data_IF_460670163492
#
_entry.id   IF_460670163492
#
_cell.length_a   1.000
_cell.length_b   1.000
_cell.length_c   1.000
_cell.angle_alpha   90.00
_cell.angle_beta   90.00
_cell.angle_gamma   90.00
#
_symmetry.space_group_name_H-M   'P 1'
#
loop_
_entity.id
_entity.type
_entity.pdbx_description
1 polymer ?
#
# COMPACT_ATOMS: atom_id res chain seq x y z
N UNK A 1 18.35 -10.89 -2.92
CA UNK A 1 17.80 -10.21 -1.42
C UNK A 1 19.07 -9.12 -0.77
N UNK A 2 18.29 -7.83 -1.04
CA UNK A 2 19.31 -6.27 -0.71
C UNK A 2 19.52 -6.31 0.83
N UNK A 3 21.22 -6.95 0.73
CA UNK A 3 21.28 -6.77 2.31
C UNK A 3 21.31 -4.98 3.20
N UNK A 4 21.16 -4.34 2.17
CA UNK A 4 20.73 -2.79 3.29
C UNK A 4 18.80 -2.87 3.70
N UNK A 5 18.03 -3.67 2.60
CA UNK A 5 16.66 -3.43 3.34
C UNK A 5 16.20 -4.56 5.07
N UNK A 6 17.06 -5.65 4.85
CA UNK A 6 17.33 -6.58 5.80
C UNK A 6 18.05 -5.89 7.17
N UNK A 7 18.49 -5.21 7.05
CA UNK A 7 19.09 -4.83 8.08
C UNK A 7 18.67 -3.32 8.40
N UNK A 8 17.72 -2.57 7.33
CA UNK A 8 17.26 -1.00 7.93
C UNK A 8 15.45 -1.77 8.87
N UNK A 9 15.10 -3.24 8.20
CA UNK A 9 13.65 -3.41 8.66
C UNK A 9 14.48 -4.36 10.31
N UNK A 10 15.58 -4.80 10.36
CA UNK A 10 15.76 -5.41 11.82
C UNK A 10 16.61 -3.68 12.62
N UNK A 11 16.71 -3.02 12.20
CA UNK A 11 17.08 -1.98 13.00
C UNK A 11 16.01 -0.92 13.59
N UNK A 12 14.72 -1.13 12.51
CA UNK A 12 13.99 -0.67 13.52
C UNK A 12 12.96 -1.71 14.18
N UNK A 13 12.95 -2.88 14.04
CA UNK A 13 12.32 -3.57 15.02
C UNK A 13 12.71 -3.53 16.31
N UNK A 14 14.00 -3.72 16.40
CA UNK A 14 15.18 -3.78 17.43
C UNK A 14 14.76 -2.12 18.07
N UNK A 15 14.97 -1.21 17.38
CA UNK A 15 14.44 0.14 17.77
C UNK A 15 12.96 0.14 18.84
N UNK A 16 12.17 -0.26 18.09
CA UNK A 16 10.89 -0.66 18.19
C UNK A 16 10.80 -1.40 20.02
N UNK A 17 11.67 -2.45 20.01
CA UNK A 17 11.59 -3.23 21.03
C UNK A 17 12.66 -2.63 22.29
N UNK A 18 13.66 -2.11 22.33
CA UNK A 18 14.24 -1.26 22.62
C UNK A 18 13.99 0.07 23.51
N UNK A 19 12.70 0.43 22.93
CA UNK A 19 12.06 1.34 24.00
C UNK A 19 11.54 1.57 25.82
N UNK A 20 11.35 2.23 26.38
CA UNK A 20 11.39 1.80 27.49
C UNK A 20 9.89 1.15 28.11
N UNK A 21 9.92 0.07 29.09
CA UNK A 21 9.00 -0.43 28.84
C UNK A 21 7.40 0.13 29.15
N UNK A 22 7.69 1.09 29.83
CA UNK A 22 6.29 1.80 30.51
C UNK A 22 5.93 2.44 28.97
N UNK A 23 6.36 3.02 27.69
CA UNK A 23 5.87 3.06 26.57
C UNK A 23 5.22 2.25 25.60
N UNK A 24 6.06 0.80 25.46
CA UNK A 24 5.43 0.20 24.99
C UNK A 24 4.27 -1.08 25.87
N UNK A 25 3.98 -0.22 26.94
CA UNK A 25 2.99 -0.82 27.72
C UNK A 25 1.75 -0.20 27.80
N UNK A 26 2.21 1.34 27.75
CA UNK A 26 1.47 2.22 27.09
C UNK A 26 0.51 2.10 25.12
N UNK A 27 1.43 1.90 24.73
CA UNK A 27 1.05 1.57 23.52
C UNK A 27 0.25 0.47 23.09
N UNK A 28 1.12 -0.77 23.92
CA UNK A 28 0.08 -1.96 23.96
C UNK A 28 -1.09 -2.06 24.43
N UNK A 29 -1.51 -1.37 25.69
CA UNK A 29 -2.51 -0.73 26.13
C UNK A 29 -3.54 -0.31 25.34
N UNK A 30 -2.86 1.02 24.50
CA UNK A 30 -4.00 1.59 23.41
C UNK A 30 -4.32 0.74 22.43
N UNK A 31 -3.70 -0.60 22.11
CA UNK A 31 -3.83 -0.85 20.86
C UNK A 31 -3.21 -1.16 19.60
N UNK A 32 -2.14 0.32 19.63
CA UNK A 32 -1.15 0.63 18.38
C UNK A 32 -0.40 -0.37 18.06
N UNK A 33 -0.77 -0.90 17.04
CA UNK A 33 0.58 -2.25 16.83
C UNK A 33 1.29 -1.29 15.39
N UNK A 34 2.35 -2.18 14.74
CA UNK A 34 3.29 -1.52 13.49
C UNK A 34 3.79 -2.79 12.68
N UNK A 35 3.43 -2.91 11.60
CA UNK A 35 3.89 -3.68 10.91
C UNK A 35 4.44 -3.48 9.55
N UNK A 36 5.80 -3.28 9.45
CA UNK A 36 7.30 -2.83 8.70
C UNK A 36 7.25 -4.18 7.62
N UNK A 37 6.87 -2.82 6.31
CA UNK A 37 6.54 -3.32 4.84
C UNK A 37 7.61 -3.04 3.90
N UNK A 38 8.34 -3.92 2.91
CA UNK A 38 9.29 -2.98 2.16
C UNK A 38 8.51 -3.28 0.75
N UNK A 39 9.03 -2.23 -0.38
CA UNK A 39 9.11 -2.51 -1.34
C UNK A 39 9.32 -3.63 -2.05
N UNK A 40 9.53 -5.03 -2.72
CA UNK A 40 9.94 -5.83 -2.93
C UNK A 40 11.29 -5.83 -3.46
N UNK A 41 11.39 -4.67 -4.95
CA UNK A 41 11.75 -4.47 -5.91
C UNK A 41 13.28 -3.45 -5.37
N UNK A 42 12.88 -2.62 -4.71
CA UNK A 42 13.83 -1.22 -3.80
C UNK A 42 14.03 -1.20 -3.03
N UNK A 43 15.32 -0.55 -2.34
CA UNK A 43 15.54 -0.44 -1.42
C UNK A 43 15.19 0.18 -0.24
N UNK A 44 14.22 1.50 -0.86
CA UNK A 44 13.51 2.45 -0.28
C UNK A 44 11.92 3.08 -1.00
N UNK A 45 11.25 3.11 -0.23
CA UNK A 45 11.13 3.74 1.12
C UNK A 45 10.65 2.27 1.53
N UNK A 46 11.26 2.00 3.51
CA UNK A 46 10.25 1.03 3.87
C UNK A 46 8.88 1.96 4.30
N UNK A 47 8.08 0.67 4.38
CA UNK A 47 6.67 1.48 5.02
C UNK A 47 6.37 0.64 6.73
N UNK A 48 5.56 2.03 7.30
CA UNK A 48 5.63 1.13 8.68
C UNK A 48 3.90 1.56 8.72
N UNK A 49 3.71 0.70 8.68
CA UNK A 49 1.99 0.41 9.20
C UNK A 49 1.30 0.79 10.80
N UNK A 50 0.95 1.72 10.10
CA UNK A 50 0.63 1.84 12.51
C UNK A 50 -0.76 1.69 12.16
N UNK A 51 -1.48 1.19 12.72
CA UNK A 51 -2.57 0.25 12.90
C UNK A 51 -3.59 0.34 14.43
N UNK A 52 -4.56 -0.03 14.40
CA UNK A 52 -5.33 -0.50 15.50
C UNK A 52 -5.17 -1.66 15.82
N UNK A 53 -4.95 -2.72 16.76
CA UNK A 53 -5.22 -4.22 16.81
C UNK A 53 -6.34 -5.03 16.76
N UNK A 54 -7.09 -3.87 16.17
CA UNK A 54 -8.82 -4.30 15.86
C UNK A 54 -8.88 -4.12 14.09
N UNK A 55 -7.96 -3.86 13.73
CA UNK A 55 -8.22 -3.22 11.88
C UNK A 55 -6.71 -3.99 11.34
N UNK A 56 -6.45 -5.31 12.57
CA UNK A 56 -5.28 -6.16 11.68
C UNK A 56 -5.38 -6.65 10.38
N UNK A 57 -6.66 -7.55 9.94
CA UNK A 57 -6.63 -7.65 9.10
C UNK A 57 -6.60 -6.41 7.32
N UNK A 58 -7.02 -5.35 8.11
CA UNK A 58 -6.86 -4.01 7.14
C UNK A 58 -5.53 -3.95 7.01
N UNK A 59 -4.68 -3.55 7.45
CA UNK A 59 -3.16 -3.89 7.90
C UNK A 59 -2.66 -5.18 7.19
N UNK A 60 -3.06 -6.18 6.93
CA UNK A 60 -2.71 -7.49 6.34
C UNK A 60 -3.12 -6.94 4.78
N UNK A 61 -4.29 -6.04 4.27
CA UNK A 61 -4.90 -5.60 2.91
C UNK A 61 -3.43 -4.96 2.24
N UNK A 62 -3.36 -3.90 3.38
CA UNK A 62 -2.27 -3.01 2.96
C UNK A 62 -0.68 -3.65 2.75
N UNK A 63 -0.48 -4.05 3.42
CA UNK A 63 1.08 -4.98 3.59
C UNK A 63 0.96 -5.85 2.38
N UNK A 64 0.07 -6.39 2.04
CA UNK A 64 0.13 -7.17 0.97
C UNK A 64 -0.63 -6.53 -0.56
N UNK A 65 -0.99 -5.36 -0.70
CA UNK A 65 -0.68 -3.82 -1.56
C UNK A 65 0.58 -3.68 -1.32
N UNK A 66 1.43 -3.42 -0.72
CA UNK A 66 2.88 -2.97 -0.97
C UNK A 66 3.68 -4.38 -1.56
N UNK A 67 3.71 -5.17 -0.59
CA UNK A 67 4.90 -6.09 -1.14
C UNK A 67 4.50 -6.87 -2.17
N UNK A 68 3.13 -7.48 -2.55
CA UNK A 68 2.67 -8.52 -3.64
C UNK A 68 2.14 -7.60 -4.82
N UNK A 69 0.65 -6.57 -4.52
CA UNK A 69 0.13 -6.25 -5.26
C UNK A 69 1.39 -4.64 -6.14
N UNK A 70 2.21 -4.18 -5.10
CA UNK A 70 3.44 -3.82 -6.19
C UNK A 70 4.01 -4.59 -7.34
N UNK A 71 4.32 -5.54 -7.41
CA UNK A 71 5.10 -6.47 -7.72
C UNK A 71 4.65 -6.88 -9.09
N UNK A 72 3.15 -6.87 -8.98
CA UNK A 72 2.43 -7.46 -9.69
C UNK A 72 1.67 -6.57 -11.04
N UNK A 73 1.93 -5.49 -10.52
CA UNK A 73 1.28 -4.24 -11.87
C UNK A 73 2.44 -4.00 -12.65
N UNK A 74 1.96 -3.99 -13.70
CA UNK A 74 3.05 -4.46 -15.20
C UNK A 74 3.97 -2.87 -14.29
N UNK A 75 5.61 -3.28 -15.16
CA UNK A 75 6.32 -2.46 -15.17
C UNK A 75 6.63 -1.00 -15.83
N UNK A 76 5.90 -0.77 -16.87
CA UNK A 76 5.68 0.38 -16.78
C UNK A 76 4.66 1.21 -16.19
N UNK A 77 3.99 0.71 -15.05
CA UNK A 77 3.09 1.68 -14.41
C UNK A 77 4.18 1.74 -13.11
N UNK A 78 4.77 1.13 -12.77
CA UNK A 78 6.08 1.08 -11.59
C UNK A 78 7.01 2.23 -12.12
N UNK A 79 7.61 2.07 -12.92
CA UNK A 79 8.37 3.22 -13.90
C UNK A 79 8.19 4.39 -13.91
N UNK A 80 6.68 4.61 -13.75
CA UNK A 80 6.46 6.67 -13.69
C UNK A 80 6.76 6.82 -11.85
N UNK A 81 6.86 6.01 -11.08
CA UNK A 81 7.24 6.12 -9.90
C UNK A 81 9.08 6.11 -9.88
N UNK A 82 9.63 5.83 -10.20
CA UNK A 82 11.22 4.96 -9.94
C UNK A 82 11.63 6.24 -9.31
N UNK A 83 11.84 7.46 -9.72
CA UNK A 83 12.35 8.64 -9.67
C UNK A 83 11.30 9.01 -8.02
N UNK A 84 10.23 9.50 -8.17
CA UNK A 84 9.55 9.56 -6.65
C UNK A 84 9.89 8.53 -5.82
N UNK A 85 9.70 6.91 -5.71
CA UNK A 85 9.99 6.63 -4.46
C UNK A 85 11.85 6.05 -4.09
N UNK A 86 12.58 6.62 -5.28
CA UNK A 86 13.86 6.99 -5.20
C UNK A 86 14.04 8.02 -4.55
N UNK A 87 13.99 9.13 -4.04
CA UNK A 87 13.14 10.94 -3.52
C UNK A 87 12.28 10.96 -1.76
N UNK A 88 11.94 10.03 -2.24
CA UNK A 88 11.10 9.46 -1.32
C UNK A 88 11.97 9.29 -0.03
N UNK A 89 11.59 9.55 1.10
CA UNK A 89 12.10 9.55 2.67
C UNK A 89 12.21 7.89 2.91
N UNK A 90 13.35 7.45 3.40
CA UNK A 90 13.86 6.36 3.84
C UNK A 90 13.00 5.30 3.97
N UNK A 91 11.89 6.01 5.64
CA UNK A 91 11.27 5.51 5.86
C UNK A 91 9.97 6.59 5.95
N UNK A 92 8.75 5.59 5.46
CA UNK A 92 7.37 6.56 5.11
C UNK A 92 6.11 5.75 6.26
N UNK A 93 5.39 6.63 7.29
CA UNK A 93 4.35 5.88 8.25
C UNK A 93 3.29 6.26 7.90
N UNK A 94 2.39 5.38 8.02
CA UNK A 94 1.43 5.10 7.32
C UNK A 94 0.13 4.61 8.71
N UNK A 95 -0.95 6.21 8.46
CA UNK A 95 -1.72 5.86 9.84
C UNK A 95 -2.88 5.23 9.26
N UNK A 96 -2.63 4.03 9.52
CA UNK A 96 -3.78 3.46 9.02
C UNK A 96 -5.02 3.23 9.72
N UNK A 97 -6.16 3.80 9.59
CA UNK A 97 -7.39 4.38 10.79
C UNK A 97 -8.67 4.00 9.43
N UNK A 98 -9.25 3.90 10.24
CA UNK A 98 -11.09 3.65 9.65
C UNK A 98 -11.35 4.96 8.62
N UNK A 99 -11.21 6.17 9.57
CA UNK A 99 -11.77 7.56 9.00
C UNK A 99 -10.26 8.46 9.33
N UNK A 100 -10.67 9.64 8.81
CA UNK A 100 -9.45 10.74 9.19
C UNK A 100 -10.46 12.26 9.43
N UNK A 101 -9.48 13.20 9.91
CA UNK A 101 -10.42 14.43 10.34
C UNK A 101 -10.53 15.14 9.25
N UNK A 102 -9.52 15.37 7.97
CA UNK A 102 -10.07 15.78 6.62
C UNK A 102 -11.39 15.07 5.85
N UNK A 103 -11.52 13.84 6.35
CA UNK A 103 -12.46 13.67 5.36
C UNK A 103 -12.68 13.10 4.32
N UNK A 104 -10.75 12.90 3.88
CA UNK A 104 -10.60 12.47 2.72
C UNK A 104 -10.00 11.66 2.92
N UNK A 105 -9.50 10.74 1.34
CA UNK A 105 -9.21 8.97 1.24
C UNK A 105 -7.64 8.94 2.22
N UNK A 106 -7.36 9.96 1.83
CA UNK A 106 -5.28 9.76 2.62
C UNK A 106 -4.97 11.36 2.39
N UNK A 107 -4.02 11.91 3.32
CA UNK A 107 -3.17 12.93 2.75
C UNK A 107 -2.07 12.91 3.83
N UNK A 108 -0.46 13.30 2.89
CA UNK A 108 0.50 13.32 4.07
C UNK A 108 0.29 14.34 4.84
N UNK A 109 1.21 14.12 6.09
CA UNK A 109 0.96 15.33 6.95
C UNK A 109 2.74 15.79 6.99
N UNK A 110 2.66 17.35 6.92
CA UNK A 110 3.79 18.05 6.91
C UNK A 110 4.65 17.60 8.30
N UNK A 111 4.44 17.26 9.22
CA UNK A 111 5.64 16.56 10.21
C UNK A 111 4.51 15.05 11.15
N UNK A 112 5.77 14.51 11.05
CA UNK A 112 5.47 12.97 11.68
C UNK A 112 5.10 13.10 13.02
N UNK A 113 4.07 12.64 13.45
CA UNK A 113 3.51 12.63 14.56
C UNK A 113 3.35 11.13 15.40
N UNK A 114 3.48 10.30 14.48
CA UNK A 114 3.21 8.79 14.99
C UNK A 114 4.73 8.85 16.48
N UNK A 115 4.31 8.71 17.19
CA UNK A 115 5.30 8.81 18.32
C UNK A 115 6.77 8.30 17.94
N UNK A 116 6.99 6.71 17.92
CA UNK A 116 8.09 6.15 17.64
C UNK A 116 8.61 6.69 16.40
N UNK A 117 7.92 7.52 16.01
CA UNK A 117 8.71 8.00 13.85
C UNK A 117 9.38 9.64 13.97
N UNK A 118 8.24 10.66 15.35
CA UNK A 118 8.25 11.89 15.10
C UNK A 118 10.08 12.81 15.87
N UNK A 119 10.86 12.14 15.78
CA UNK A 119 12.10 12.24 16.35
C UNK A 119 13.18 11.68 15.25
N UNK A 120 14.18 12.03 14.79
CA UNK A 120 15.04 12.03 14.22
C UNK A 120 15.73 10.47 14.96
N UNK A 121 16.03 9.40 14.62
CA UNK A 121 17.24 8.26 15.27
C UNK A 121 17.83 7.34 14.11
N UNK A 122 18.91 6.88 14.28
CA UNK A 122 19.90 6.28 13.60
C UNK A 122 19.74 4.83 12.81
N UNK A 123 18.43 4.21 13.84
CA UNK A 123 17.64 3.20 13.38
C UNK A 123 17.06 3.44 11.78
N UNK A 124 16.57 4.30 11.34
CA UNK A 124 15.97 5.00 10.29
C UNK A 124 17.23 5.77 9.13
N UNK A 125 18.61 5.64 9.60
CA UNK A 125 19.23 6.64 8.78
C UNK A 125 19.38 8.45 9.32
N UNK A 126 19.21 8.10 10.31
CA UNK A 126 18.77 9.96 11.39
C UNK A 126 18.17 10.78 10.06
N UNK A 127 17.40 10.46 9.16
CA UNK A 127 16.46 11.20 7.95
C UNK A 127 15.32 11.41 9.21
N UNK A 128 14.71 12.23 8.67
CA UNK A 128 13.26 12.51 9.01
C UNK A 128 12.35 11.54 8.27
N UNK A 129 11.20 10.44 9.02
CA UNK A 129 10.39 9.82 8.13
C UNK A 129 9.35 10.68 7.88
N UNK A 130 9.01 9.98 6.31
CA UNK A 130 7.76 10.92 5.94
C UNK A 130 6.07 10.09 6.82
N UNK A 131 4.82 10.82 6.84
CA UNK A 131 4.05 10.09 7.27
C UNK A 131 3.00 10.81 6.73
N UNK A 132 1.63 9.88 6.20
CA UNK A 132 0.47 9.91 5.76
C UNK A 132 0.04 9.23 6.59
N UNK A 133 -1.72 9.64 6.48
CA UNK A 133 -2.69 8.60 6.62
C UNK A 133 -3.55 8.02 5.43
N UNK A 134 -4.38 7.32 6.36
CA UNK A 134 -5.09 6.69 4.81
C UNK A 134 -6.89 6.05 5.88
N UNK A 135 -7.56 6.74 5.56
CA UNK A 135 -9.04 6.75 5.72
C UNK A 135 -9.47 5.07 5.20
N UNK A 136 -9.18 3.79 5.29
CA UNK A 136 -9.39 2.66 4.75
C UNK A 136 -11.10 2.39 4.67
N UNK A 137 -11.64 3.24 5.59
CA UNK A 137 -13.25 2.62 5.30
C UNK A 137 -13.83 2.82 4.12
N UNK A 138 -13.73 4.74 3.69
CA UNK A 138 -13.83 5.62 3.33
C UNK A 138 -13.21 5.01 1.31
N UNK A 139 -12.10 4.30 1.79
CA UNK A 139 -11.38 3.95 0.66
C UNK A 139 -12.11 2.35 -0.12
N UNK A 140 -12.46 2.03 1.02
CA UNK A 140 -13.53 0.75 0.29
C UNK A 140 -14.95 1.37 -0.66
N UNK A 141 -15.40 2.54 0.17
CA UNK A 141 -16.62 3.36 -0.59
C UNK A 141 -16.24 4.15 -1.97
N UNK A 142 -14.52 4.50 -1.86
CA UNK A 142 -14.56 4.45 -3.03
C UNK A 142 -14.63 4.30 -4.68
N UNK A 143 -15.21 4.95 -5.46
CA UNK A 143 -15.58 4.49 -6.77
C UNK A 143 -14.65 5.29 -7.20
N UNK A 144 -13.13 4.67 -7.45
CA UNK A 144 -12.14 5.30 -8.53
C UNK A 144 -12.68 4.20 -9.94
N UNK A 145 -13.24 5.49 -11.21
CA UNK A 145 -14.13 5.26 -11.97
C UNK A 145 -13.65 4.08 -12.99
N UNK A 146 -14.84 3.27 -13.00
CA UNK A 146 -14.43 1.61 -13.35
C UNK A 146 -13.58 1.91 -14.92
N UNK A 147 -12.83 1.27 -15.69
CA UNK A 147 -12.80 0.89 -16.68
C UNK A 147 -14.19 0.20 -17.36
N UNK A 148 -14.70 0.56 -18.19
CA UNK A 148 -16.04 0.29 -19.36
C UNK A 148 -15.85 -1.86 -18.96
N UNK A 149 -14.32 -1.67 -19.77
CA UNK A 149 -14.30 -2.84 -20.09
C UNK A 149 -13.74 -3.74 -18.82
N UNK A 150 -13.68 -3.43 -17.37
CA UNK A 150 -13.34 -4.47 -16.11
C UNK A 150 -14.65 -4.77 -15.94
N UNK A 151 -16.12 -3.90 -16.32
CA UNK A 151 -17.41 -4.01 -15.70
C UNK A 151 -17.91 -5.42 -16.58
N UNK A 152 -16.93 -5.20 -17.95
CA UNK A 152 -18.17 -6.60 -18.80
C UNK A 152 -17.42 -7.95 -18.01
N UNK A 153 -15.74 -7.76 -17.64
CA UNK A 153 -15.12 -9.08 -17.67
C UNK A 153 -15.35 -9.14 -15.84
N UNK A 154 -16.24 -8.54 -15.14
CA UNK A 154 -16.20 -8.69 -13.32
C UNK A 154 -17.64 -10.03 -13.61
N UNK A 155 -18.35 -9.75 -14.89
CA UNK A 155 -19.60 -10.44 -15.09
C UNK A 155 -18.93 -12.13 -15.28
N UNK A 156 -18.12 -12.72 -15.42
CA UNK A 156 -17.93 -13.54 -15.56
C UNK A 156 -16.88 -14.47 -13.90
N UNK A 157 -17.09 -13.29 -13.17
CA UNK A 157 -16.50 -13.85 -11.96
C UNK A 157 -17.37 -14.27 -11.17
N UNK A 158 -18.18 -15.46 -10.71
CA UNK A 158 -19.18 -15.41 -9.82
C UNK A 158 -18.09 -16.22 -8.47
N UNK A 159 -19.05 -16.27 -7.02
CA UNK A 159 -18.76 -17.01 -5.93
C UNK A 159 -16.89 -16.21 -5.23
N UNK A 160 -16.50 -17.44 -4.82
CA UNK A 160 -15.02 -16.70 -4.52
C UNK A 160 -14.12 -16.36 -5.35
N UNK A 161 -14.08 -16.06 -6.51
CA UNK A 161 -13.63 -15.23 -7.51
C UNK A 161 -13.86 -13.59 -7.29
N UNK A 162 -15.54 -13.46 -7.22
CA UNK A 162 -15.75 -12.18 -7.43
C UNK A 162 -15.11 -11.66 -5.94
N UNK A 163 -15.26 -12.31 -4.71
CA UNK A 163 -14.45 -11.77 -3.57
C UNK A 163 -12.67 -11.53 -3.66
N UNK A 164 -12.25 -12.30 -4.17
CA UNK A 164 -10.88 -12.19 -4.59
C UNK A 164 -10.38 -11.06 -5.59
N UNK A 165 -11.33 -10.91 -6.09
CA UNK A 165 -11.38 -9.51 -7.36
C UNK A 165 -11.85 -7.98 -6.76
N UNK A 166 -12.82 -7.97 -5.51
CA UNK A 166 -12.79 -7.30 -4.93
C UNK A 166 -11.99 -7.11 -3.83
N UNK A 167 -11.21 -7.97 -3.61
CA UNK A 167 -9.83 -7.80 -2.85
C UNK A 167 -8.97 -6.83 -3.21
N UNK A 168 -8.62 -7.48 -4.46
CA UNK A 168 -7.57 -7.50 -5.36
C UNK A 168 -7.71 -5.48 -5.35
N UNK A 169 -9.26 -5.10 -5.94
CA UNK A 169 -9.39 -3.75 -6.26
C UNK A 169 -8.83 -2.86 -4.94
N UNK A 170 -9.43 -3.46 -3.88
CA UNK A 170 -9.21 -2.44 -2.99
C UNK A 170 -8.04 -2.50 -2.38
N UNK A 171 -7.46 -3.63 -2.39
CA UNK A 171 -5.45 -3.09 -2.52
C UNK A 171 -4.52 -2.37 -3.21
N UNK A 172 -5.41 -2.72 -4.67
CA UNK A 172 -4.84 -1.42 -5.61
C UNK A 172 -5.89 0.29 -5.50
N UNK A 173 -6.54 0.20 -5.42
CA UNK A 173 -7.14 1.65 -4.60
C UNK A 173 -6.04 2.15 -3.26
N UNK A 174 -5.74 1.13 -2.30
CA UNK A 174 -4.92 1.40 -1.01
C UNK A 174 -3.53 2.18 -1.68
N UNK A 175 -2.96 1.27 -2.77
CA UNK A 175 -1.55 0.77 -3.29
C UNK A 175 -1.78 2.35 -3.91
N UNK A 176 -2.97 2.70 -5.15
CA UNK A 176 -3.14 4.18 -5.42
C UNK A 176 -3.04 5.59 -5.01
N UNK A 177 -3.05 5.47 -3.34
CA UNK A 177 -2.94 6.80 -2.54
C UNK A 177 -1.98 6.56 -2.02
N UNK A 178 -1.46 5.57 -1.67
CA UNK A 178 -0.08 5.39 -0.71
C UNK A 178 0.90 6.21 -1.84
N UNK A 179 0.64 5.71 -3.26
CA UNK A 179 2.29 5.69 -4.29
C UNK A 179 1.74 7.89 -4.52
N UNK A 180 -0.06 7.98 -4.58
CA UNK A 180 -0.10 9.73 -4.57
C UNK A 180 0.06 10.62 -3.64
N UNK A 181 0.13 9.88 -2.12
CA UNK A 181 0.44 11.03 -0.88
C UNK A 181 2.27 10.49 -1.10
N UNK A 182 2.98 9.32 -1.51
CA UNK A 182 4.37 9.37 -1.35
C UNK A 182 5.07 10.71 -2.48
N UNK A 183 3.93 10.76 -3.23
CA UNK A 183 4.18 12.06 -4.58
C UNK A 183 4.26 13.25 -4.09
N UNK A 184 3.52 13.56 -2.44
CA UNK A 184 3.21 14.74 -2.08
C UNK A 184 4.54 14.74 -1.39
N UNK A 185 4.46 13.94 -0.61
CA UNK A 185 6.00 13.71 -0.17
C UNK A 185 7.44 14.46 -0.01
N UNK A 186 7.36 13.92 -1.39
CA UNK A 186 8.60 14.28 -2.67
C UNK A 186 8.42 15.93 -3.41
N UNK A 187 7.32 15.94 -3.90
CA UNK A 187 6.80 17.34 -4.43
C UNK A 187 6.03 18.04 -3.96
N UNK A 188 5.91 18.57 -3.01
CA UNK A 188 4.41 18.93 -2.44
C UNK A 188 4.26 19.97 -3.16
N UNK A 189 4.97 21.11 -3.98
CA UNK A 189 4.01 21.77 -4.94
C UNK A 189 3.71 21.14 -6.05
N UNK A 190 3.41 20.15 -6.43
CA UNK A 190 2.88 19.10 -7.54
C UNK A 190 2.05 19.76 -7.92
N UNK A 191 0.94 20.01 -8.63
CA UNK A 191 -0.12 19.86 -8.73
C UNK A 191 -1.04 18.77 -8.83
N UNK A 192 -2.25 19.16 -7.70
CA UNK A 192 -2.75 17.79 -7.35
C UNK A 192 -3.93 17.55 -8.79
N UNK A 193 -3.83 17.80 -9.38
CA UNK A 193 -4.69 17.20 -10.74
C UNK A 193 -3.77 16.42 -11.67
N UNK A 194 -2.69 16.92 -11.68
CA UNK A 194 -1.47 15.78 -12.19
C UNK A 194 -0.62 14.47 -11.06
N UNK A 195 -0.48 14.98 -10.11
CA UNK A 195 -0.08 13.29 -9.14
C UNK A 195 -1.62 12.83 -9.14
N UNK A 196 -3.22 13.19 -9.07
CA UNK A 196 -4.04 12.40 -9.12
C UNK A 196 -4.42 11.65 -10.26
N UNK A 197 -4.02 12.27 -11.41
CA UNK A 197 -3.95 11.60 -12.83
C UNK A 197 -2.46 10.67 -12.94
N UNK A 198 -1.63 10.56 -12.59
CA UNK A 198 -0.64 10.00 -12.15
C UNK A 198 -0.94 8.45 -11.34
N UNK A 199 -1.35 8.54 -10.57
CA UNK A 199 -2.34 7.76 -9.25
C UNK A 199 -3.70 6.99 -9.72
N UNK A 200 -3.98 7.66 -10.70
CA UNK A 200 -5.62 6.90 -11.04
C UNK A 200 -5.09 6.18 -12.50
N UNK A 201 -3.98 6.81 -13.46
CA UNK A 201 -3.58 5.85 -14.03
C UNK A 201 -3.19 4.49 -13.77
N UNK A 202 -1.87 4.59 -12.82
CA UNK A 202 -1.63 3.28 -12.05
C UNK A 202 -2.86 2.02 -11.71
N UNK A 203 -3.61 2.79 -10.99
CA UNK A 203 -4.91 2.18 -10.70
C UNK A 203 -5.37 1.29 -11.60
N UNK A 204 -5.60 1.91 -12.48
CA UNK A 204 -6.75 1.52 -14.28
C UNK A 204 -6.19 0.40 -14.71
N UNK A 205 -4.54 0.47 -14.72
CA UNK A 205 -3.02 -0.33 -15.33
C UNK A 205 -3.49 -1.44 -15.21
N UNK A 206 -3.30 -1.04 -13.30
CA UNK A 206 -2.85 -2.44 -12.68
C UNK A 206 -4.26 -3.07 -12.93
N UNK A 207 -5.27 -2.92 -12.63
CA UNK A 207 -6.43 -3.73 -12.53
C UNK A 207 -6.82 -4.20 -13.98
N UNK A 208 -6.90 -3.53 -15.21
CA UNK A 208 -6.70 -3.79 -16.47
C UNK A 208 -5.73 -5.36 -16.40
N UNK A 209 -4.56 -5.17 -16.19
CA UNK A 209 -3.18 -6.13 -16.53
C UNK A 209 -4.12 -7.54 -15.15
N UNK A 210 -4.70 -7.22 -14.52
CA UNK A 210 -5.23 -8.14 -13.57
C UNK A 210 -6.41 -8.93 -13.71
N UNK A 211 -7.40 -8.15 -14.28
CA UNK A 211 -8.30 -9.12 -15.19
C UNK A 211 -8.31 -9.87 -16.03
N UNK A 212 -7.29 -9.00 -17.02
CA UNK A 212 -7.26 -9.99 -18.45
C UNK A 212 -6.22 -11.00 -17.91
N UNK A 213 -5.64 -11.05 -16.50
CA UNK A 213 -4.67 -12.33 -16.52
C UNK A 213 -5.54 -12.95 -15.62
N UNK A 214 -6.62 -12.87 -15.46
CA UNK A 214 -7.49 -13.51 -14.24
C UNK A 214 -8.32 -14.53 -15.57
N UNK A 215 -8.62 -13.85 -16.22
CA UNK A 215 -9.60 -14.46 -17.52
C UNK A 215 -8.69 -15.02 -18.15
N UNK A 216 -7.42 -14.95 -18.37
CA UNK A 216 -6.84 -15.44 -19.27
C UNK A 216 -6.61 -17.56 -18.33
N UNK A 217 -6.17 -16.76 -17.57
CA UNK A 217 -6.16 -18.50 -16.51
C UNK A 217 -7.79 -19.03 -16.60
N UNK A 218 -8.44 -18.23 -16.72
CA UNK A 218 -10.06 -19.05 -16.65
C UNK A 218 -9.74 -20.00 -18.16
N UNK A 219 -9.57 -19.21 -19.17
CA UNK A 219 -9.96 -19.64 -20.25
C UNK A 219 -9.00 -20.94 -20.63
N UNK A 220 -7.68 -20.98 -19.72
CA UNK A 220 -6.91 -22.54 -20.01
C UNK A 220 -7.06 -23.19 -19.03
N UNK A 221 -7.90 -22.74 -18.09
CA UNK A 221 -9.03 -24.08 -17.28
C UNK A 221 -9.65 -24.58 -17.71
N UNK A 222 -10.50 -24.07 -18.34
CA UNK A 222 -11.87 -24.82 -18.88
C UNK A 222 -11.22 -25.72 -20.30
N UNK A 223 -10.17 -25.10 -21.15
CA UNK A 223 -9.86 -25.61 -22.14
C UNK A 223 -9.27 -26.81 -21.60
N UNK A 224 -8.61 -27.07 -20.64
CA UNK A 224 -7.64 -28.31 -20.05
C UNK A 224 -8.97 -29.05 -19.38
N UNK A 225 -10.44 -28.97 -18.76
CA UNK A 225 -11.38 -29.77 -18.36
C UNK A 225 -11.64 -30.36 -18.91
N UNK A 226 -12.22 -29.56 -20.46
CA UNK A 226 -12.64 -30.24 -21.65
C UNK A 226 -11.48 -31.40 -22.37
N UNK A 227 -10.39 -31.54 -22.23
CA UNK A 227 -9.49 -31.94 -22.88
C UNK A 227 -9.51 -33.76 -22.23
N UNK A 228 -9.97 -33.37 -20.65
CA UNK A 228 -9.58 -34.44 -19.87
C UNK A 228 -10.95 -35.75 -19.71
N UNK A 229 -12.08 -35.11 -21.10
CA UNK A 229 -13.50 -35.77 -21.13
C UNK A 229 -13.01 -36.45 -22.89
N UNK A 230 -12.06 -36.19 -23.20
CA UNK A 230 -11.68 -37.19 -24.70
C UNK A 230 -10.40 -38.19 -23.91
#
# INVERSE_FOLDING_TARGET
>A
MHPEKSDLQTAIRNYLESRPRSVRWREWLSGRRYRLVPLRDRSRPLYVIAYSVRDDAHSGEMARALEHDWIEAPAHTREKYDEILFRAPQLVVIQLDRTNVCGCLGHRHVSVREAPFAMPHDAFGSEHAGEMDIAFERVRDWQALPLSDTALDAKFLHGSRLNDFHAKQFRLRLLSIVLHETNHLVSPDEPETSVRERSLNFYRDALAHYTENAIATLSLTIDRSFSRLE
#
